data_IF_762710655169
#
_entry.id   IF_762710655169
#
_cell.length_a   1.000
_cell.length_b   1.000
_cell.length_c   1.000
_cell.angle_alpha   90.00
_cell.angle_beta   90.00
_cell.angle_gamma   90.00
#
_symmetry.space_group_name_H-M   'P 1'
#
loop_
_entity.id
_entity.type
_entity.pdbx_description
1 polymer ?
#
# COMPACT_ATOMS: atom_id res chain seq x y z
N UNK A 1 -42.84 9.33 15.91
CA UNK A 1 -42.45 10.29 14.52
C UNK A 1 -42.79 11.60 14.91
N UNK A 2 -41.77 12.42 14.79
CA UNK A 2 -41.86 13.60 15.09
C UNK A 2 -42.42 14.39 13.53
N UNK A 3 -43.47 14.72 12.92
CA UNK A 3 -43.92 15.85 11.93
C UNK A 3 -43.70 16.91 12.22
N UNK A 4 -42.22 17.55 12.03
CA UNK A 4 -42.08 19.27 12.40
C UNK A 4 -42.63 19.89 10.82
N UNK A 5 -43.74 20.88 11.94
CA UNK A 5 -44.43 21.59 10.27
C UNK A 5 -43.84 23.54 11.17
N UNK A 6 -43.34 23.69 9.52
CA UNK A 6 -42.05 24.68 9.94
C UNK A 6 -43.25 26.15 10.20
N UNK A 7 -42.61 27.11 10.49
CA UNK A 7 -43.21 28.40 11.46
C UNK A 7 -43.10 29.63 9.92
N UNK A 8 -43.87 30.23 9.21
CA UNK A 8 -44.12 31.22 7.85
C UNK A 8 -42.83 32.10 8.67
N UNK A 9 -42.22 32.48 9.51
CA UNK A 9 -41.13 32.71 10.64
C UNK A 9 -39.67 32.61 9.90
N UNK A 10 -39.98 31.63 9.89
CA UNK A 10 -38.57 30.46 9.75
C UNK A 10 -37.79 30.48 8.04
N UNK A 11 -37.11 30.77 8.48
CA UNK A 11 -36.08 31.47 7.16
C UNK A 11 -35.82 29.52 6.50
N UNK A 12 -35.97 29.59 5.11
CA UNK A 12 -35.74 28.31 4.60
C UNK A 12 -33.90 28.41 4.34
N UNK A 13 -33.11 27.19 4.42
CA UNK A 13 -32.04 27.34 3.91
C UNK A 13 -31.66 27.72 2.61
N UNK A 14 -31.65 27.12 1.62
CA UNK A 14 -32.24 27.88 0.43
C UNK A 14 -32.09 29.50 0.35
N UNK A 15 -32.57 30.15 1.31
CA UNK A 15 -32.85 31.70 1.14
C UNK A 15 -31.69 32.14 2.14
N UNK A 16 -30.87 31.56 2.60
CA UNK A 16 -29.66 31.91 3.26
C UNK A 16 -28.67 31.24 2.50
N UNK A 17 -28.49 30.60 1.91
CA UNK A 17 -27.52 29.97 0.96
C UNK A 17 -28.12 29.24 -0.42
N UNK A 18 -27.53 30.58 -1.47
CA UNK A 18 -27.78 30.42 -3.41
C UNK A 18 -27.24 28.83 -3.55
N UNK A 19 -28.08 28.04 -4.40
CA UNK A 19 -28.08 26.96 -4.37
C UNK A 19 -26.99 26.56 -5.36
N UNK A 20 -26.20 27.11 -6.08
CA UNK A 20 -24.97 27.46 -7.07
C UNK A 20 -23.60 27.05 -5.78
N UNK A 21 -23.78 28.12 -4.68
CA UNK A 21 -22.75 28.21 -3.91
C UNK A 21 -22.64 26.38 -3.08
N UNK A 22 -23.67 26.27 -2.55
CA UNK A 22 -24.20 24.38 -2.11
C UNK A 22 -24.07 23.47 -2.93
N UNK A 23 -23.85 23.83 -4.06
CA UNK A 23 -23.40 22.63 -5.10
C UNK A 23 -21.92 22.53 -5.51
N UNK A 24 -21.34 23.86 -5.82
CA UNK A 24 -20.14 24.14 -5.86
C UNK A 24 -19.18 23.90 -4.36
N UNK A 25 -19.83 24.17 -3.08
CA UNK A 25 -19.74 22.95 -1.87
C UNK A 25 -18.94 21.82 -1.91
N UNK A 26 -20.22 21.06 -2.56
CA UNK A 26 -20.39 19.69 -2.68
C UNK A 26 -19.18 19.10 -3.54
N UNK A 27 -19.25 19.56 -4.93
CA UNK A 27 -18.00 19.35 -5.98
C UNK A 27 -16.86 19.72 -5.34
N UNK A 28 -16.07 20.93 -4.57
CA UNK A 28 -14.94 20.86 -4.03
C UNK A 28 -14.95 19.34 -2.97
N UNK A 29 -16.01 19.19 -1.97
CA UNK A 29 -15.37 18.24 -1.19
C UNK A 29 -15.39 16.94 -1.61
N UNK A 30 -16.41 16.64 -2.59
CA UNK A 30 -16.19 15.49 -3.16
C UNK A 30 -14.81 15.23 -4.34
N UNK A 31 -14.39 16.51 -4.93
CA UNK A 31 -13.18 16.38 -5.37
C UNK A 31 -12.26 16.10 -4.69
N UNK A 32 -11.99 17.06 -3.67
CA UNK A 32 -11.40 16.61 -2.41
C UNK A 32 -10.76 15.24 -1.90
N UNK A 33 -11.92 14.71 -1.56
CA UNK A 33 -11.90 13.32 -1.28
C UNK A 33 -11.32 12.46 -2.30
N UNK A 34 -11.39 12.63 -3.53
CA UNK A 34 -11.19 11.63 -4.95
C UNK A 34 -9.32 11.92 -5.37
N UNK A 35 -9.00 13.23 -4.46
CA UNK A 35 -7.84 13.83 -4.86
C UNK A 35 -7.00 13.46 -3.91
N UNK A 36 -7.43 13.31 -2.22
CA UNK A 36 -6.75 12.82 -1.49
C UNK A 36 -6.68 10.70 -1.68
N UNK A 37 -7.82 10.43 -1.92
CA UNK A 37 -7.87 8.59 -2.10
C UNK A 37 -6.34 8.56 -3.34
N UNK A 38 -6.37 9.15 -4.61
CA UNK A 38 -6.24 8.77 -5.50
C UNK A 38 -4.23 9.46 -5.23
N UNK A 39 -3.96 10.14 -4.68
CA UNK A 39 -2.60 10.27 -3.81
C UNK A 39 -1.94 9.71 -3.02
N UNK A 40 -3.08 8.80 -2.21
CA UNK A 40 -2.67 6.92 -1.47
C UNK A 40 -2.49 6.51 -2.28
N UNK A 41 -2.96 6.34 -3.47
CA UNK A 41 -3.15 4.98 -4.41
C UNK A 41 -1.55 4.53 -4.26
N UNK A 42 -0.61 5.64 -4.73
CA UNK A 42 1.68 5.04 -4.85
C UNK A 42 1.92 4.39 -3.71
N UNK A 43 1.26 4.94 -2.42
CA UNK A 43 1.91 4.21 -1.07
C UNK A 43 1.08 3.13 -0.66
N UNK A 44 -0.19 2.60 -1.42
CA UNK A 44 -0.28 1.23 -1.70
C UNK A 44 -0.33 0.22 -2.62
N UNK A 45 0.10 0.42 -3.56
CA UNK A 45 0.82 -0.23 -4.68
C UNK A 45 2.04 -0.13 -4.76
N UNK A 46 2.86 0.74 -3.69
CA UNK A 46 4.36 0.04 -3.38
C UNK A 46 3.90 -0.55 -2.20
N UNK A 47 3.66 -1.97 -2.40
CA UNK A 47 3.85 -3.03 -1.46
C UNK A 47 5.67 -3.60 -1.71
N UNK A 48 6.47 -2.49 -1.00
CA UNK A 48 7.60 -2.26 -1.37
C UNK A 48 7.95 -3.10 -0.12
N UNK A 49 9.03 -4.36 -0.62
CA UNK A 49 10.05 -4.69 0.28
C UNK A 49 9.40 -4.93 1.93
N UNK A 50 8.43 -5.78 1.65
CA UNK A 50 8.20 -6.89 2.93
C UNK A 50 8.95 -7.77 2.94
N UNK A 51 10.17 -7.49 3.38
CA UNK A 51 11.58 -8.82 3.63
C UNK A 51 10.68 -9.93 4.24
N UNK A 52 11.57 -10.89 3.21
CA UNK A 52 10.80 -12.50 3.23
C UNK A 52 11.22 -12.86 4.33
N UNK A 53 12.17 -12.34 5.43
CA UNK A 53 12.23 -12.85 6.78
C UNK A 53 12.14 -11.51 7.45
N UNK A 54 10.95 -11.77 8.64
CA UNK A 54 11.03 -10.53 9.71
C UNK A 54 11.87 -9.90 10.93
N UNK A 55 12.42 -10.49 11.00
CA UNK A 55 13.96 -10.13 12.00
C UNK A 55 15.41 -9.83 10.87
N UNK A 56 15.26 -9.95 9.17
CA UNK A 56 16.50 -9.81 8.85
C UNK A 56 16.11 -8.30 8.09
N UNK A 57 17.44 -7.32 8.56
CA UNK A 57 17.18 -6.02 7.67
C UNK A 57 17.80 -6.44 6.51
N UNK A 58 16.99 -5.56 5.40
CA UNK A 58 17.68 -5.29 4.18
C UNK A 58 18.51 -4.80 3.87
N UNK A 59 19.31 -6.03 2.95
CA UNK A 59 20.82 -5.77 2.74
C UNK A 59 20.93 -4.38 1.99
N UNK A 60 21.87 -3.35 1.79
CA UNK A 60 22.10 -2.31 1.09
C UNK A 60 22.62 -2.85 -0.47
N UNK A 61 22.00 -3.41 -1.44
CA UNK A 61 22.00 -3.75 -2.44
C UNK A 61 22.72 -2.31 -3.48
N UNK A 62 23.44 -2.74 -4.08
CA UNK A 62 24.11 -1.93 -5.73
C UNK A 62 22.85 -1.56 -6.16
N UNK A 63 23.23 -0.06 -6.75
CA UNK A 63 22.13 0.51 -7.51
C UNK A 63 21.76 -0.32 -8.93
N UNK A 64 22.51 -0.81 -9.97
CA UNK A 64 22.94 -2.28 -10.87
C UNK A 64 21.83 -3.12 -10.56
N UNK A 65 22.14 -4.01 -9.61
CA UNK A 65 21.30 -4.82 -8.82
C UNK A 65 19.27 -4.49 -8.86
N UNK A 66 19.04 -3.55 -7.99
CA UNK A 66 18.35 -3.19 -7.83
C UNK A 66 17.46 -2.55 -9.38
N UNK A 67 18.12 -2.03 -10.09
CA UNK A 67 17.40 -1.94 -11.39
C UNK A 67 17.19 -3.22 -12.43
N UNK A 68 17.65 -3.95 -11.99
CA UNK A 68 17.39 -5.57 -12.47
C UNK A 68 16.25 -6.74 -11.87
N UNK A 69 16.44 -6.36 -10.04
CA UNK A 69 15.70 -6.73 -9.50
C UNK A 69 14.48 -6.83 -9.99
N UNK A 70 13.73 -5.27 -10.03
CA UNK A 70 12.59 -5.13 -10.79
C UNK A 70 11.58 -5.70 -11.98
N UNK A 71 12.82 -5.75 -12.51
CA UNK A 71 12.61 -6.44 -14.00
C UNK A 71 12.40 -7.60 -13.80
N UNK A 72 12.56 -8.62 -12.92
CA UNK A 72 12.85 -10.07 -12.65
C UNK A 72 11.14 -10.66 -12.69
N UNK A 73 11.29 -11.66 -13.32
CA UNK A 73 9.83 -12.75 -13.34
C UNK A 73 10.64 -14.16 -12.61
N UNK A 74 10.25 -13.66 -11.31
CA UNK A 74 10.39 -14.63 -10.64
C UNK A 74 9.39 -16.13 -11.13
N UNK A 75 9.70 -17.54 -11.16
CA UNK A 75 8.82 -18.67 -11.22
C UNK A 75 9.20 -19.06 -10.26
N UNK A 76 8.82 -18.54 -9.11
CA UNK A 76 8.61 -19.17 -7.77
C UNK A 76 7.79 -19.59 -7.27
N UNK A 77 7.89 -21.26 -7.78
CA UNK A 77 6.87 -21.81 -7.06
C UNK A 77 6.72 -22.06 -5.17
N UNK A 78 6.07 -21.54 -4.63
CA UNK A 78 5.81 -21.37 -3.34
C UNK A 78 4.87 -22.92 -3.00
N UNK A 79 5.18 -24.35 -2.51
CA UNK A 79 4.49 -25.00 -1.99
C UNK A 79 3.78 -25.18 -1.24
N UNK A 80 2.40 -24.87 -1.80
CA UNK A 80 1.39 -24.69 -0.47
C UNK A 80 1.10 -25.50 0.79
N UNK A 81 1.61 -24.83 1.98
CA UNK A 81 1.51 -25.56 3.33
C UNK A 81 3.23 -25.82 3.63
N UNK A 82 3.88 -25.96 2.72
CA UNK A 82 5.80 -25.20 2.99
C UNK A 82 5.94 -24.12 3.90
N UNK A 83 6.93 -24.68 4.44
CA UNK A 83 7.23 -23.35 5.85
C UNK A 83 8.83 -22.56 4.79
N UNK A 84 8.48 -21.80 4.76
CA UNK A 84 9.99 -20.81 4.11
C UNK A 84 11.24 -21.54 5.09
N UNK A 85 12.34 -21.97 4.40
CA UNK A 85 13.46 -22.28 5.14
C UNK A 85 13.86 -21.07 5.94
N UNK A 86 14.32 -21.08 6.97
CA UNK A 86 14.97 -19.87 8.16
C UNK A 86 16.27 -19.30 7.29
N UNK A 87 16.22 -18.08 7.42
CA UNK A 87 17.56 -17.57 6.74
C UNK A 87 19.01 -17.55 6.92
N UNK A 88 18.98 -17.60 8.10
CA UNK A 88 20.02 -19.02 8.63
C UNK A 88 20.74 -20.10 7.92
N UNK A 89 19.48 -20.92 7.63
CA UNK A 89 20.25 -21.99 7.37
C UNK A 89 20.15 -21.97 5.65
N UNK A 90 19.61 -20.92 5.05
CA UNK A 90 19.19 -20.32 3.68
C UNK A 90 21.02 -19.96 2.92
N UNK A 91 21.03 -19.26 4.22
CA UNK A 91 22.69 -18.60 3.53
C UNK A 91 23.65 -19.56 4.19
N UNK A 92 23.72 -20.05 5.41
CA UNK A 92 25.02 -20.97 5.91
C UNK A 92 24.97 -22.37 5.51
N UNK A 93 23.95 -22.95 5.41
CA UNK A 93 23.92 -24.48 4.46
C UNK A 93 23.70 -24.78 3.36
N UNK A 94 24.99 -24.69 2.74
CA UNK A 94 25.00 -25.20 1.20
C UNK A 94 25.71 -25.85 1.09
N UNK A 95 25.39 -26.14 -0.24
CA UNK A 95 26.68 -27.36 -0.61
C UNK A 95 27.71 -26.15 -2.24
N UNK A 96 28.70 -25.40 -1.40
CA UNK A 96 29.34 -25.10 -2.39
C UNK A 96 30.69 -25.34 -2.27
N UNK A 97 31.38 -25.93 -2.84
CA UNK A 97 32.59 -27.06 -2.82
C UNK A 97 33.62 -26.41 -3.30
N UNK A 98 33.10 -25.63 -4.36
CA UNK A 98 34.41 -24.07 -4.71
C UNK A 98 35.05 -23.29 -3.79
N UNK A 99 34.46 -23.33 -1.90
CA UNK A 99 34.57 -22.47 -1.06
C UNK A 99 35.08 -23.80 0.36
N UNK A 100 34.85 -25.15 0.21
CA UNK A 100 35.30 -26.26 0.61
C UNK A 100 33.81 -27.21 1.03
N UNK A 101 34.34 -28.31 1.77
CA UNK A 101 33.01 -29.23 1.95
C UNK A 101 32.25 -28.77 2.75
N UNK A 102 32.95 -28.34 4.16
CA UNK A 102 32.25 -28.19 5.18
C UNK A 102 31.12 -26.99 5.04
N UNK A 103 30.12 -26.75 5.87
CA UNK A 103 28.64 -26.44 5.99
C UNK A 103 29.13 -25.24 7.28
N UNK A 104 29.07 -23.88 6.64
CA UNK A 104 29.81 -22.52 7.79
C UNK A 104 29.47 -22.71 9.13
#
# INVERSE_FOLDING_TARGET
MLIKMPKSSDCKMSEVTPESLYISRRHLLGGSLAALAVSAVPRLARAGDVSRYPDVDAGAAPGWFNEKLGGTRWQAVTAPGEAITPFKDATHYNNFYEFGPDKG
#
